data_IF_191897640579
#
_entry.id   IF_191897640579
#
_cell.length_a   1.000
_cell.length_b   1.000
_cell.length_c   1.000
_cell.angle_alpha   90.00
_cell.angle_beta   90.00
_cell.angle_gamma   90.00
#
_symmetry.space_group_name_H-M   'P 1'
#
loop_
_entity.id
_entity.type
_entity.pdbx_description
1 polymer ?
#
# COMPACT_ATOMS: atom_id res chain seq x y z
N UNK A 1 4.73 5.46 -28.88
CA UNK A 1 4.42 5.48 -27.39
C UNK A 1 3.03 6.09 -27.29
N UNK A 2 2.09 5.49 -27.55
CA UNK A 2 0.50 6.57 -27.22
C UNK A 2 -0.17 6.06 -26.12
N UNK A 3 -0.33 6.56 -25.30
CA UNK A 3 -1.16 6.50 -23.85
C UNK A 3 -2.73 7.21 -24.15
N UNK A 4 -3.33 6.44 -24.09
CA UNK A 4 -4.70 6.83 -24.42
C UNK A 4 -5.50 6.54 -22.72
N UNK A 5 -5.52 8.41 -22.49
CA UNK A 5 -6.07 8.57 -20.66
C UNK A 5 -7.58 8.05 -21.13
N UNK A 6 -8.33 7.88 -22.28
CA UNK A 6 -9.67 7.33 -21.97
C UNK A 6 -9.82 6.02 -21.96
N UNK A 7 -9.30 4.96 -21.51
CA UNK A 7 -9.33 3.73 -21.43
C UNK A 7 -9.77 3.60 -19.93
N UNK A 8 -10.48 2.29 -19.49
CA UNK A 8 -11.09 2.01 -18.29
C UNK A 8 -9.79 2.32 -16.98
N UNK A 9 -9.55 3.10 -16.23
CA UNK A 9 -8.74 3.10 -15.41
C UNK A 9 -8.45 1.42 -14.38
N UNK A 10 -7.60 1.82 -13.58
CA UNK A 10 -8.09 0.40 -12.65
C UNK A 10 -9.32 -0.21 -12.30
N UNK A 11 -9.33 -1.52 -12.39
CA UNK A 11 -10.38 -2.03 -12.43
C UNK A 11 -10.64 -2.27 -11.09
N UNK A 12 -12.14 -2.28 -10.47
CA UNK A 12 -12.79 -2.24 -9.23
C UNK A 12 -12.44 -4.40 -9.05
N UNK A 13 -11.37 -4.90 -9.40
CA UNK A 13 -11.50 -6.46 -9.63
C UNK A 13 -11.21 -6.50 -7.93
N UNK A 14 -11.71 -7.53 -7.23
CA UNK A 14 -11.51 -8.04 -6.05
C UNK A 14 -9.67 -8.74 -6.04
N UNK A 15 -9.13 -8.32 -4.40
CA UNK A 15 -7.78 -8.37 -4.65
C UNK A 15 -7.58 -9.94 -4.47
N UNK A 16 -6.29 -10.55 -5.49
CA UNK A 16 -5.62 -11.80 -5.82
C UNK A 16 -4.57 -11.61 -5.44
N UNK A 17 -3.44 -12.65 -5.33
CA UNK A 17 -1.91 -12.49 -5.05
C UNK A 17 -1.16 -11.58 -6.13
N UNK A 18 -0.68 -10.66 -6.26
CA UNK A 18 -0.11 -10.13 -6.85
C UNK A 18 0.93 -11.00 -7.65
N UNK A 19 1.91 -12.45 -7.05
CA UNK A 19 2.90 -13.09 -7.59
C UNK A 19 2.24 -14.38 -7.68
N UNK A 20 1.83 -14.57 -8.94
CA UNK A 20 1.50 -15.84 -9.45
C UNK A 20 2.22 -17.11 -10.42
N UNK A 21 2.53 -18.11 -10.60
CA UNK A 21 3.22 -19.06 -11.37
C UNK A 21 3.05 -18.10 -12.52
N UNK A 22 4.33 -17.84 -12.81
CA UNK A 22 3.95 -17.38 -14.78
C UNK A 22 3.16 -15.80 -15.11
N UNK A 23 3.10 -15.01 -14.10
CA UNK A 23 2.31 -13.64 -14.09
C UNK A 23 2.52 -13.12 -12.86
N UNK A 24 2.24 -11.62 -13.47
CA UNK A 24 1.99 -10.74 -12.62
C UNK A 24 0.90 -9.77 -12.51
N UNK A 25 -0.16 -10.44 -11.24
CA UNK A 25 -1.05 -9.12 -11.07
C UNK A 25 -1.13 -8.02 -10.73
N UNK A 26 -0.97 -6.88 -11.47
CA UNK A 26 -0.55 -5.78 -10.86
C UNK A 26 -1.36 -5.10 -9.77
N UNK A 27 -1.80 -4.83 -8.59
CA UNK A 27 -2.47 -4.34 -8.04
C UNK A 27 -2.23 -3.27 -7.06
N UNK A 28 -3.22 -2.77 -6.09
CA UNK A 28 -2.51 -1.70 -5.29
C UNK A 28 -2.05 -2.40 -3.93
N UNK A 29 -0.72 -1.89 -3.63
CA UNK A 29 0.08 -2.11 -2.24
C UNK A 29 0.00 -0.98 -1.42
N UNK A 30 0.74 0.07 -1.52
CA UNK A 30 0.25 1.74 -0.78
C UNK A 30 -0.86 2.00 -1.77
N UNK A 31 -1.72 2.46 -0.75
CA UNK A 31 -2.98 3.36 -1.19
C UNK A 31 -2.38 4.41 -2.54
N UNK A 32 -3.43 4.70 -2.89
CA UNK A 32 -2.98 5.86 -4.15
C UNK A 32 -1.64 6.43 -5.23
N UNK A 33 -1.24 5.45 -5.24
CA UNK A 33 0.19 5.19 -5.53
C UNK A 33 0.50 4.32 -6.69
N UNK A 34 0.00 4.14 -8.02
CA UNK A 34 0.09 3.33 -9.04
C UNK A 34 1.58 2.99 -9.56
N UNK A 35 1.77 4.13 -9.64
CA UNK A 35 3.17 4.20 -10.27
C UNK A 35 4.34 4.02 -9.64
N UNK A 36 4.53 4.16 -8.18
CA UNK A 36 5.18 3.93 -6.92
C UNK A 36 5.08 1.95 -6.71
N UNK A 37 3.75 1.89 -7.01
CA UNK A 37 3.17 0.24 -6.90
C UNK A 37 4.06 -0.83 -7.50
N UNK A 38 3.80 -0.10 -8.55
CA UNK A 38 4.63 -0.73 -10.08
C UNK A 38 5.83 -1.11 -10.39
N UNK A 39 6.35 0.00 -8.93
CA UNK A 39 8.15 -0.14 -8.87
C UNK A 39 8.36 -0.83 -7.99
N UNK A 40 7.82 -0.71 -7.53
CA UNK A 40 8.07 -1.83 -5.51
C UNK A 40 7.59 -3.16 -6.22
N UNK A 41 6.66 -3.30 -6.72
CA UNK A 41 6.51 -5.05 -7.56
C UNK A 41 7.71 -5.51 -7.90
N UNK A 42 8.02 -4.30 -8.96
CA UNK A 42 9.25 -4.81 -9.89
C UNK A 42 10.63 -4.97 -9.10
N UNK A 43 11.04 -4.24 -8.37
CA UNK A 43 11.60 -3.95 -7.15
C UNK A 43 11.73 -5.67 -5.98
N UNK A 44 10.85 -5.48 -5.78
CA UNK A 44 10.48 -7.16 -5.02
C UNK A 44 10.61 -8.24 -6.14
N UNK A 45 10.01 -8.27 -7.01
CA UNK A 45 10.76 -9.23 -8.24
C UNK A 45 12.47 -10.07 -8.06
N UNK A 46 12.86 -8.41 -8.58
CA UNK A 46 14.06 -8.89 -8.79
C UNK A 46 15.14 -8.91 -7.42
N UNK A 47 14.41 -9.25 -6.85
CA UNK A 47 15.56 -9.17 -5.63
C UNK A 47 14.50 -10.21 -4.14
N UNK A 48 13.69 -10.88 -4.54
CA UNK A 48 12.99 -12.40 -4.07
C UNK A 48 12.90 -13.16 -4.59
N UNK A 49 13.06 -14.53 -4.31
CA UNK A 49 12.82 -15.56 -5.14
C UNK A 49 11.31 -16.91 -5.03
N UNK A 50 11.06 -16.70 -3.70
CA UNK A 50 9.64 -17.10 -3.72
C UNK A 50 8.51 -16.03 -3.82
N UNK A 51 7.00 -16.42 -4.52
CA UNK A 51 6.03 -15.85 -4.43
C UNK A 51 5.54 -15.95 -2.89
N UNK A 52 5.42 -16.38 -1.97
CA UNK A 52 4.97 -16.24 -0.92
C UNK A 52 5.76 -15.18 0.16
N UNK A 53 7.16 -15.01 -0.08
CA UNK A 53 7.78 -13.91 0.48
C UNK A 53 7.39 -12.92 -0.42
N UNK A 54 7.52 -12.26 -1.41
CA UNK A 54 6.74 -11.67 -2.42
C UNK A 54 5.44 -10.88 -2.42
N UNK A 55 4.22 -11.66 -2.49
CA UNK A 55 3.06 -11.74 -1.86
C UNK A 55 3.62 -11.37 -0.21
N UNK A 56 3.96 -11.52 0.42
CA UNK A 56 4.23 -11.02 2.22
C UNK A 56 4.81 -9.21 2.13
N UNK A 57 5.43 -8.96 1.28
CA UNK A 57 5.76 -7.97 0.88
C UNK A 57 4.41 -6.75 0.09
N UNK A 58 3.97 -7.53 -0.52
CA UNK A 58 2.92 -7.01 -1.38
C UNK A 58 1.92 -7.61 -1.59
N UNK A 59 1.35 -7.13 -0.29
CA UNK A 59 -0.32 -7.49 0.15
C UNK A 59 -0.93 -6.75 -0.85
N UNK A 60 -2.14 -7.51 -1.57
CA UNK A 60 -2.99 -6.55 -2.77
C UNK A 60 -3.50 -5.65 -2.00
N UNK A 61 -4.44 -4.84 -2.29
CA UNK A 61 -5.31 -4.23 -1.85
C UNK A 61 -6.12 -4.10 -3.33
N UNK A 62 -8.04 -4.29 -3.14
CA UNK A 62 -8.31 -3.83 -4.05
C UNK A 62 -9.10 -2.34 -3.77
N UNK A 63 -8.87 -1.88 -4.79
CA UNK A 63 -9.75 0.04 -5.50
C UNK A 63 -10.56 -0.06 -4.29
N UNK A 64 -10.94 1.38 -3.35
CA UNK A 64 -11.91 1.60 -2.93
C UNK A 64 -13.07 2.29 -3.89
N UNK A 65 -13.88 1.76 -3.30
CA UNK A 65 -14.90 1.78 -4.17
C UNK A 65 -16.06 2.67 -3.63
N UNK A 66 -15.56 2.67 -2.26
CA UNK A 66 -16.84 3.40 -0.87
C UNK A 66 -16.22 3.97 -0.19
N UNK A 67 -16.42 5.35 0.73
CA UNK A 67 -16.01 5.77 2.07
C UNK A 67 -15.65 4.73 2.54
N UNK A 68 -16.59 3.93 3.10
CA UNK A 68 -16.26 2.65 4.15
C UNK A 68 -14.47 1.35 3.52
N UNK A 69 -14.47 1.62 2.42
CA UNK A 69 -13.27 1.22 2.34
C UNK A 69 -12.12 1.58 2.50
N UNK A 70 -12.01 3.04 2.59
CA UNK A 70 -10.88 3.41 2.82
C UNK A 70 -10.08 3.11 4.68
N UNK A 71 -10.93 2.84 5.43
CA UNK A 71 -9.94 2.25 6.58
C UNK A 71 -9.83 0.99 6.10
N UNK A 72 -10.05 0.00 5.52
CA UNK A 72 -9.30 -1.15 5.01
C UNK A 72 -8.03 -1.23 4.28
N UNK A 73 -8.23 -0.55 3.31
CA UNK A 73 -7.11 0.42 2.21
C UNK A 73 -6.34 0.82 3.11
N UNK A 74 -6.30 1.85 4.08
CA UNK A 74 -4.87 2.46 5.03
C UNK A 74 -4.47 1.52 5.98
N UNK A 75 -5.48 0.64 6.85
CA UNK A 75 -5.11 -0.56 7.58
C UNK A 75 -3.91 -1.57 6.71
N UNK A 76 -4.37 -1.20 5.46
CA UNK A 76 -3.70 -2.48 4.63
C UNK A 76 -1.84 -1.75 4.14
N UNK A 77 -2.20 -0.45 3.93
CA UNK A 77 -1.09 0.42 3.74
C UNK A 77 -0.13 0.08 4.70
N UNK A 78 -0.49 0.45 6.17
CA UNK A 78 -0.08 0.53 7.23
C UNK A 78 0.71 -0.72 7.74
N UNK A 79 0.20 -1.73 7.38
CA UNK A 79 0.64 -3.14 7.89
C UNK A 79 1.99 -3.32 6.56
N UNK A 80 1.67 -3.31 5.61
CA UNK A 80 2.48 -2.96 4.08
C UNK A 80 4.18 -2.45 4.89
N UNK A 81 3.83 -1.44 4.58
CA UNK A 81 4.46 -0.25 5.06
C UNK A 81 5.77 -1.01 6.49
N UNK A 82 5.00 -1.05 7.30
CA UNK A 82 5.55 -1.82 8.39
C UNK A 82 6.55 -2.94 8.56
N UNK A 83 5.99 -3.64 7.46
CA UNK A 83 6.78 -5.09 6.90
C UNK A 83 8.23 -4.49 6.61
N UNK A 84 8.23 -3.28 5.43
CA UNK A 84 9.02 -3.02 4.78
C UNK A 84 10.28 -2.69 5.37
N UNK A 85 10.15 -1.83 6.82
CA UNK A 85 10.72 -1.50 7.82
C UNK A 85 11.99 -2.44 8.45
N UNK A 86 11.28 -3.64 8.16
CA UNK A 86 12.27 -4.87 9.20
C UNK A 86 12.82 -5.43 7.90
N UNK A 87 13.03 -4.77 6.29
CA UNK A 87 13.45 -5.62 5.27
C UNK A 87 14.81 -4.46 4.66
N UNK A 88 15.82 -4.26 5.43
CA UNK A 88 17.07 -3.74 5.07
C UNK A 88 17.50 -3.42 3.53
N UNK A 89 17.10 -3.86 2.26
CA UNK A 89 17.56 -3.62 1.07
C UNK A 89 16.27 -2.67 0.86
N UNK A 90 14.94 -3.15 0.96
CA UNK A 90 13.65 -2.73 0.37
C UNK A 90 13.37 -1.34 1.31
N UNK A 91 13.99 -1.15 2.75
CA UNK A 91 13.88 -0.04 3.28
C UNK A 91 14.65 1.11 2.60
N UNK A 92 15.74 0.94 1.78
CA UNK A 92 16.86 1.64 1.87
C UNK A 92 16.67 1.86 0.29
N UNK A 93 15.96 1.02 -0.53
CA UNK A 93 15.05 1.60 -1.78
C UNK A 93 13.84 2.21 -1.65
N UNK A 94 13.20 2.32 -1.04
CA UNK A 94 12.11 2.85 -0.51
C UNK A 94 12.59 4.26 -0.49
N UNK A 95 13.62 4.50 0.76
CA UNK A 95 13.95 5.95 0.86
C UNK A 95 14.34 6.67 0.15
N UNK A 96 15.21 5.78 -1.14
CA UNK A 96 15.58 7.18 -2.16
C UNK A 96 14.81 6.61 -3.39
N UNK A 97 13.67 6.02 -3.20
CA UNK A 97 12.73 6.00 -4.15
C UNK A 97 12.04 7.81 -4.89
N UNK A 98 12.28 8.14 -6.19
CA UNK A 98 11.44 9.50 -6.45
C UNK A 98 10.08 9.26 -6.60
N UNK A 99 9.41 7.99 -6.17
CA UNK A 99 7.92 7.96 -6.20
C UNK A 99 7.74 7.37 -5.02
N UNK A 100 8.06 7.54 -4.12
CA UNK A 100 7.92 7.81 -2.59
C UNK A 100 7.45 8.83 -2.49
N UNK A 101 6.18 9.09 -1.85
CA UNK A 101 5.78 10.05 -1.35
C UNK A 101 6.81 11.14 -0.65
N UNK A 102 7.18 10.18 0.81
CA UNK A 102 7.92 10.56 1.75
C UNK A 102 9.29 10.58 1.65
N UNK A 103 10.12 10.35 0.34
CA UNK A 103 11.28 10.57 0.23
C UNK A 103 11.84 11.99 0.75
N UNK A 104 11.14 12.81 0.75
CA UNK A 104 11.79 14.36 1.19
C UNK A 104 11.58 14.24 3.01
N UNK A 105 10.82 13.44 3.65
CA UNK A 105 10.87 13.89 4.81
C UNK A 105 11.84 13.36 6.00
N UNK A 106 12.93 12.71 5.16
CA UNK A 106 14.17 12.50 5.78
C UNK A 106 15.59 14.24 5.84
N UNK A 107 15.15 14.72 4.21
CA UNK A 107 15.60 16.37 4.32
C UNK A 107 15.06 16.97 5.06
N UNK A 108 13.98 16.85 5.33
CA UNK A 108 13.07 18.18 6.57
C UNK A 108 13.17 17.37 8.04
N UNK A 109 14.11 16.55 8.60
CA UNK A 109 13.64 15.90 9.78
C UNK A 109 13.75 16.85 10.81
N UNK A 110 15.07 18.17 10.92
CA UNK A 110 15.39 18.96 11.68
C UNK A 110 14.02 20.11 11.50
N UNK A 111 12.88 19.81 10.94
CA UNK A 111 12.05 20.93 11.18
C UNK A 111 11.17 20.87 11.99
N UNK A 112 10.77 21.70 12.95
CA UNK A 112 9.73 21.37 14.33
C UNK A 112 8.44 21.06 13.98
N UNK A 113 7.77 21.53 12.78
CA UNK A 113 6.68 20.94 12.08
C UNK A 113 6.71 19.34 11.77
N UNK A 114 8.16 19.25 11.01
CA UNK A 114 8.14 17.92 10.28
C UNK A 114 7.91 16.76 11.73
N UNK A 115 9.05 17.26 12.92
CA UNK A 115 9.33 16.62 14.21
C UNK A 115 7.92 16.11 14.54
N UNK A 116 7.52 17.34 14.99
CA UNK A 116 5.61 17.27 15.42
C UNK A 116 4.94 16.31 14.89
N UNK A 117 4.94 15.99 13.29
CA UNK A 117 3.58 15.31 12.87
C UNK A 117 4.62 14.32 12.64
N UNK A 118 5.53 13.74 12.86
CA UNK A 118 6.09 12.28 12.82
C UNK A 118 5.71 11.85 14.28
N UNK A 119 6.29 12.46 15.12
CA UNK A 119 6.13 11.93 16.51
C UNK A 119 4.54 12.29 17.01
N UNK A 120 3.40 12.23 16.24
CA UNK A 120 2.05 12.32 16.57
C UNK A 120 1.97 11.24 15.61
N UNK A 121 2.43 10.94 14.37
CA UNK A 121 1.84 9.74 13.88
C UNK A 121 2.32 8.74 14.21
N UNK A 122 4.06 8.34 14.93
CA UNK A 122 4.62 7.13 15.63
C UNK A 122 3.76 6.70 16.75
N UNK A 123 3.39 8.26 17.29
CA UNK A 123 2.18 7.56 18.46
C UNK A 123 1.04 7.02 18.17
N UNK A 124 0.40 6.95 16.88
CA UNK A 124 -1.00 6.88 17.20
C UNK A 124 -1.06 5.67 15.95
N UNK A 125 -0.02 5.22 15.24
CA UNK A 125 -0.22 4.77 14.25
C UNK A 125 -0.20 2.93 14.76
N UNK A 126 0.28 2.57 15.44
CA UNK A 126 0.05 1.44 16.15
C UNK A 126 -1.23 0.56 16.67
N UNK A 127 -1.56 1.82 17.43
CA UNK A 127 -3.38 2.01 17.90
C UNK A 127 -4.11 1.74 16.95
N UNK A 128 -3.76 2.98 15.73
CA UNK A 128 -5.01 3.06 14.65
C UNK A 128 -4.71 1.77 13.69
N UNK A 129 -3.61 0.92 13.38
CA UNK A 129 -3.55 -0.24 13.00
C UNK A 129 -4.47 -1.30 13.56
N UNK A 130 -4.32 -1.91 14.85
CA UNK A 130 -5.36 -2.36 15.28
C UNK A 130 -6.77 -1.90 15.32
N UNK A 131 -7.10 -0.81 15.60
CA UNK A 131 -8.59 -0.54 15.75
C UNK A 131 -9.09 -0.90 14.23
N UNK A 132 -8.02 -0.16 12.96
CA UNK A 132 -8.98 -0.16 11.60
C UNK A 132 -9.00 -1.97 11.15
N UNK A 133 -7.83 -2.66 11.79
CA UNK A 133 -7.98 -4.46 11.44
C UNK A 133 -9.19 -4.56 11.87
N UNK A 134 -9.04 -4.45 13.41
CA UNK A 134 -11.24 -4.67 14.02
C UNK A 134 -11.91 -4.56 13.40
N UNK A 135 -12.10 -3.12 13.13
CA UNK A 135 -12.98 -2.76 12.28
C UNK A 135 -12.73 -3.06 10.69
N UNK A 136 -12.07 -3.43 9.75
CA UNK A 136 -11.96 -3.99 8.67
C UNK A 136 -12.14 -5.79 9.01
N UNK A 137 -12.16 -6.57 9.73
CA UNK A 137 -12.55 -7.81 9.69
C UNK A 137 -14.37 -7.87 10.68
N UNK A 138 -15.28 -6.57 10.63
CA UNK A 138 -16.72 -6.55 10.71
C UNK A 138 -17.15 -7.03 9.40
N UNK A 139 -18.18 -7.87 9.69
CA UNK A 139 -19.44 -8.05 7.70
C UNK A 139 -19.52 -6.68 7.36
N UNK A 140 -19.40 -6.46 6.13
CA UNK A 140 -19.74 -5.20 5.67
C UNK A 140 -21.32 -5.11 5.79
N UNK A 141 -21.59 -3.98 6.17
CA UNK A 141 -23.04 -4.48 6.33
C UNK A 141 -24.19 -4.81 4.82
N UNK A 142 -24.85 -5.34 5.16
CA UNK A 142 -26.14 -5.48 4.08
C UNK A 142 -26.13 -4.91 3.17
N UNK A 143 -26.08 -4.11 2.28
CA UNK A 143 -26.18 -3.08 1.41
C UNK A 143 -27.56 -4.29 0.95
N UNK A 144 -28.82 -4.20 1.49
CA UNK A 144 -29.99 -4.66 0.44
C UNK A 144 -30.48 -3.65 -1.15
N UNK A 145 -29.69 -4.04 -2.04
CA UNK A 145 -29.64 -3.78 -3.18
C UNK A 145 -31.29 -3.53 -3.37
N UNK A 146 -32.37 -2.39 -3.29
CA UNK A 146 -33.08 -1.79 -3.90
C UNK A 146 -33.04 -1.67 -5.50
N UNK A 147 -33.66 -2.42 -6.00
CA UNK A 147 -33.80 -2.59 -7.17
C UNK A 147 -34.60 -1.12 -8.22
#
# INVERSE_FOLDING_TARGET
>A
MHIDCTALGLNNAPATAIFQDGRIVLQQVRYLSPSFNAALIGFVEAHRDDDADKNRLCPPHAYPSSPEDWPRMMCGTWTAEARWLSEPDLSAWIARSRLNLMRGLADHAGEPKVQAAVMRYLTHVTTAIERLSKWANRAPPQVNAAR
#
